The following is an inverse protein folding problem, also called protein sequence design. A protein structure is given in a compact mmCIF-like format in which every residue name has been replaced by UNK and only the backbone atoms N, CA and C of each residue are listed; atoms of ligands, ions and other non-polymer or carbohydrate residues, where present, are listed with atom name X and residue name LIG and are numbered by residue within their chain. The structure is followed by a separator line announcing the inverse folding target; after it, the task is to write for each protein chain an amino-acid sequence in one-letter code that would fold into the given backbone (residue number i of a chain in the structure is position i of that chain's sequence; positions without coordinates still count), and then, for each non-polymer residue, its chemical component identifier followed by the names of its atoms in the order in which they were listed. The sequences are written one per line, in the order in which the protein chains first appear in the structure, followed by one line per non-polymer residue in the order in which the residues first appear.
data_IF_149034905571
#
_entry.id   IF_149034905571
#
_cell.length_a   1.000
_cell.length_b   1.000
_cell.length_c   1.000
_cell.angle_alpha   90.00
_cell.angle_beta   90.00
_cell.angle_gamma   90.00
#
_symmetry.space_group_name_H-M   'P 1'
#
loop_
_entity.id
_entity.type
_entity.pdbx_description
1 polymer ?
#
# COMPACT_ATOMS: atom_id res chain seq x y z
N UNK A 1 0.18 10.22 -3.05
CA UNK A 1 -0.61 9.17 -2.41
C UNK A 1 0.62 7.92 -1.70
N UNK A 2 0.16 7.28 -0.52
CA UNK A 2 0.96 6.43 -0.50
C UNK A 2 -0.10 4.76 -0.51
N UNK A 3 1.08 3.78 -0.81
CA UNK A 3 0.58 2.18 -1.00
C UNK A 3 -1.07 2.13 0.52
N UNK A 4 -0.41 2.91 1.15
CA UNK A 4 -1.47 2.25 2.29
C UNK A 4 -2.94 3.09 2.24
N UNK A 5 -3.01 4.24 1.35
CA UNK A 5 -3.66 5.00 1.14
C UNK A 5 -4.79 4.27 -0.16
N UNK A 6 -3.74 3.64 -1.12
CA UNK A 6 -4.54 3.57 -2.20
C UNK A 6 -5.07 1.74 -2.04
N UNK A 7 -4.49 1.51 -0.83
CA UNK A 7 -4.77 0.09 -0.62
C UNK A 7 -6.14 -0.02 0.03
N UNK A 8 -6.86 1.13 1.07
CA UNK A 8 -7.48 1.05 1.76
C UNK A 8 -9.06 1.72 0.58
N UNK A 9 -8.29 2.12 -0.58
CA UNK A 9 -9.28 2.46 -1.88
C UNK A 9 -9.39 1.14 -2.54
N UNK A 10 -8.72 1.17 -2.62
CA UNK A 10 -9.39 -0.56 -3.47
C UNK A 10 -9.73 -1.29 -2.33
N UNK A 11 -10.11 -1.35 -1.04
CA UNK A 11 -10.69 -1.97 -0.21
C UNK A 11 -11.90 -1.22 -0.54
N UNK A 12 -12.66 -0.07 -0.44
CA UNK A 12 -13.36 0.45 -0.80
C UNK A 12 -14.72 0.37 -1.62
N UNK A 13 -14.42 -0.85 -1.95
CA UNK A 13 -15.18 -0.76 -3.33
C UNK A 13 -16.23 0.45 -4.18
N UNK A 14 -14.88 1.08 -4.42
CA UNK A 14 -15.57 2.45 -5.24
C UNK A 14 -16.11 1.86 -6.45
N UNK A 15 -17.21 1.91 -7.27
CA UNK A 15 -17.97 2.24 -8.40
C UNK A 15 -18.22 0.52 -8.79
N UNK A 16 -19.00 0.53 -9.85
CA UNK A 16 -19.85 -0.96 -10.15
C UNK A 16 -19.57 -1.91 -9.94
N UNK A 17 -17.92 -2.35 -10.01
CA UNK A 17 -17.61 -3.89 -9.89
C UNK A 17 -15.92 -3.31 -9.06
N UNK A 18 -16.70 -4.10 -7.46
CA UNK A 18 -15.65 -3.92 -6.36
C UNK A 18 -14.12 -4.23 -6.71
N UNK A 19 -13.23 -3.95 -6.10
CA UNK A 19 -12.07 -4.19 -6.72
C UNK A 19 -11.38 -5.41 -5.83
N UNK A 20 -11.61 -5.22 -4.98
CA UNK A 20 -11.02 -6.81 -3.74
C UNK A 20 -12.27 -7.42 -3.91
N UNK A 21 -12.16 -8.45 -4.41
CA UNK A 21 -12.84 -9.74 -4.35
C UNK A 21 -12.38 -11.20 -3.86
N UNK A 22 -13.19 -12.24 -4.16
CA UNK A 22 -12.72 -13.35 -3.48
C UNK A 22 -13.83 -14.43 -4.19
N UNK A 23 -13.37 -15.29 -5.22
CA UNK A 23 -14.00 -16.72 -5.84
C UNK A 23 -14.61 -17.26 -4.06
N UNK A 24 -15.85 -17.20 -4.87
CA UNK A 24 -16.96 -18.08 -3.36
C UNK A 24 -16.42 -19.24 -2.76
N UNK A 25 -16.10 -20.43 -4.08
CA UNK A 25 -15.42 -21.29 -3.37
C UNK A 25 -14.10 -21.61 -3.55
N UNK A 26 -12.87 -20.75 -3.78
CA UNK A 26 -11.67 -20.85 -3.33
C UNK A 26 -11.37 -19.94 -2.17
N UNK A 27 -11.57 -19.24 -1.86
CA UNK A 27 -11.19 -17.91 -1.65
C UNK A 27 -10.30 -17.01 -1.86
N UNK A 28 -9.72 -17.49 -2.83
CA UNK A 28 -8.76 -16.33 -3.24
C UNK A 28 -9.40 -15.26 -4.02
N UNK A 29 -8.51 -14.56 -4.68
CA UNK A 29 -8.36 -13.57 -5.19
C UNK A 29 -9.19 -13.79 -6.62
N UNK A 30 -10.19 -12.66 -6.85
CA UNK A 30 -11.00 -12.57 -8.13
C UNK A 30 -10.71 -11.16 -9.16
N UNK A 31 -9.77 -11.56 -9.93
CA UNK A 31 -9.24 -10.08 -10.81
C UNK A 31 -10.96 -9.38 -11.09
N UNK A 32 -11.06 -8.09 -11.21
CA UNK A 32 -11.61 -7.34 -11.87
C UNK A 32 -12.02 -7.28 -13.53
N UNK A 33 -10.87 -8.46 -13.91
CA UNK A 33 -10.97 -8.62 -15.74
C UNK A 33 -11.46 -10.40 -15.61
N UNK A 34 -12.38 -10.88 -14.63
CA UNK A 34 -12.27 -12.01 -14.85
C UNK A 34 -13.43 -12.34 -15.54
N UNK A 35 -13.91 -13.41 -16.14
CA UNK A 35 -15.26 -13.54 -16.35
C UNK A 35 -16.52 -13.25 -15.52
N UNK A 36 -17.77 -12.88 -16.16
CA UNK A 36 -18.70 -12.33 -15.24
C UNK A 36 -19.34 -13.42 -14.96
N UNK A 37 -19.43 -14.51 -15.46
CA UNK A 37 -19.99 -15.92 -14.95
C UNK A 37 -19.17 -16.47 -14.05
N UNK A 38 -18.17 -16.14 -13.42
CA UNK A 38 -17.64 -16.37 -11.77
C UNK A 38 -18.01 -16.14 -10.68
N UNK A 39 -18.99 -16.69 -9.60
CA UNK A 39 -18.96 -15.95 -8.60
C UNK A 39 -18.17 -15.55 -7.87
N UNK A 40 -17.93 -13.96 -7.47
CA UNK A 40 -16.71 -13.47 -6.45
C UNK A 40 -17.53 -12.59 -5.46
N UNK A 41 -17.53 -12.88 -4.26
CA UNK A 41 -18.02 -11.91 -3.44
C UNK A 41 -17.12 -10.98 -3.09
N UNK A 42 -17.68 -9.79 -3.09
CA UNK A 42 -16.47 -8.79 -2.12
C UNK A 42 -15.09 -9.04 -0.67
N UNK A 43 -14.60 -8.77 -0.39
CA UNK A 43 -13.37 -9.23 0.21
C UNK A 43 -14.11 -8.70 1.63
N UNK A 44 -14.45 -7.87 1.91
CA UNK A 44 -15.10 -7.34 3.34
C UNK A 44 -16.94 -6.32 3.36
N UNK A 45 -17.25 -6.50 4.01
CA UNK A 45 -18.59 -5.85 4.24
C UNK A 45 -18.18 -4.85 4.45
N UNK A 46 -17.16 -4.73 5.41
CA UNK A 46 -16.78 -2.82 5.94
C UNK A 46 -15.59 -2.11 5.13
N UNK A 47 -15.96 -1.21 4.76
CA UNK A 47 -14.88 -0.25 4.02
C UNK A 47 -14.50 0.91 4.52
N UNK A 48 -14.66 1.08 6.10
CA UNK A 48 -14.26 2.28 6.58
C UNK A 48 -12.63 1.86 7.28
N UNK A 49 -12.06 2.09 6.92
CA UNK A 49 -10.23 2.06 7.69
C UNK A 49 -10.17 1.45 9.03
N UNK A 50 -11.07 2.07 9.90
CA UNK A 50 -11.01 1.52 11.81
C UNK A 50 -12.04 0.15 11.65
N UNK A 51 -12.48 -0.32 10.80
CA UNK A 51 -13.20 -1.44 10.86
C UNK A 51 -12.59 -2.81 10.02
N UNK A 52 -11.35 -2.56 9.42
CA UNK A 52 -10.70 -3.66 8.51
C UNK A 52 -9.50 -3.90 10.28
N UNK A 53 -9.78 -5.37 10.35
CA UNK A 53 -9.03 -6.12 11.22
C UNK A 53 -7.83 -6.39 10.76
N UNK A 54 -6.76 -6.79 12.10
CA UNK A 54 -5.18 -7.05 11.80
C UNK A 54 -5.19 -8.08 10.95
N UNK A 55 -5.89 -9.25 10.64
CA UNK A 55 -6.21 -10.21 10.15
C UNK A 55 -6.41 -9.98 8.27
N UNK A 56 -7.48 -9.22 8.37
CA UNK A 56 -8.44 -8.98 7.07
C UNK A 56 -6.64 -8.38 6.00
N UNK A 57 -6.61 -7.18 6.82
CA UNK A 57 -5.16 -6.63 6.23
C UNK A 57 -4.20 -7.17 6.21
N UNK A 58 -4.01 -8.09 6.57
CA UNK A 58 -2.66 -9.29 5.75
C UNK A 58 -2.81 -10.28 5.28
N UNK A 59 -4.33 -10.56 5.34
CA UNK A 59 -4.85 -11.14 4.31
C UNK A 59 -4.82 -10.38 3.06
N UNK A 60 -5.68 -9.55 2.69
CA UNK A 60 -6.03 -8.91 1.80
C UNK A 60 -4.83 -7.95 0.77
N UNK A 61 -3.96 -7.92 1.51
CA UNK A 61 -2.82 -6.70 1.01
C UNK A 61 -1.69 -7.60 0.10
N UNK A 62 -1.60 -8.90 0.45
CA UNK A 62 -0.57 -9.78 -0.87
C UNK A 62 -1.65 -9.36 -2.25
N UNK A 63 -2.80 -9.77 -1.90
CA UNK A 63 -3.71 -9.61 -2.92
C UNK A 63 -3.56 -8.09 -4.31
N UNK A 64 -3.66 -7.07 -3.07
CA UNK A 64 -3.67 -6.04 -3.46
C UNK A 64 -2.21 -5.47 -4.34
N UNK A 65 -1.02 -6.08 -4.05
CA UNK A 65 0.70 -6.14 -4.11
C UNK A 65 0.48 -6.63 -5.63
N UNK A 66 -0.51 -7.70 -5.83
CA UNK A 66 -0.52 -8.77 -7.28
C UNK A 66 -1.79 -8.28 -8.26
N UNK A 67 -2.44 -7.12 -7.53
CA UNK A 67 -3.69 -7.03 -8.52
C UNK A 67 -3.27 -5.74 -9.44
N UNK A 68 -3.27 -5.94 -11.38
CA UNK A 68 -3.02 -4.91 -11.65
C UNK A 68 -4.06 -4.00 -12.35
N UNK A 69 -4.05 -2.68 -12.19
CA UNK A 69 -4.74 -2.00 -12.36
C UNK A 69 -5.51 -2.07 -13.96
N UNK A 70 -6.63 -2.00 -14.01
CA UNK A 70 -7.38 -1.55 -15.39
C UNK A 70 -8.82 -1.16 -15.36
N UNK A 71 -9.26 -0.91 -16.10
CA UNK A 71 -10.71 0.56 -16.93
C UNK A 71 -11.63 0.00 -15.88
N UNK A 72 -12.25 -1.19 -15.07
CA UNK A 72 -12.40 -1.18 -13.64
C UNK A 72 -12.32 -1.04 -12.76
N UNK A 73 -11.05 -1.53 -12.47
CA UNK A 73 -10.37 -1.10 -10.89
C UNK A 73 -8.90 -0.23 -11.40
N UNK A 74 -8.92 1.26 -11.21
CA UNK A 74 -7.61 1.44 -11.20
C UNK A 74 -6.95 1.79 -10.29
N UNK A 75 -7.26 1.27 -8.78
CA UNK A 75 -6.38 1.27 -7.64
C UNK A 75 -5.43 0.02 -7.25
N UNK A 76 -5.80 -1.00 -8.40
CA UNK A 76 -4.30 -2.12 -8.29
C UNK A 76 -3.55 -1.63 -8.31
N UNK A 77 -2.74 -2.54 -6.55
CA UNK A 77 -1.28 -1.61 -6.39
C UNK A 77 0.00 -2.37 -6.83
N UNK A 78 0.09 -3.52 -7.67
CA UNK A 78 0.56 -4.43 -8.21
C UNK A 78 2.06 -3.04 -9.08
N UNK A 79 1.09 -1.90 -10.43
CA UNK A 79 2.06 -1.35 -10.98
C UNK A 79 2.73 -0.37 -10.08
N UNK A 80 2.17 0.37 -8.87
CA UNK A 80 2.90 1.36 -8.11
C UNK A 80 3.40 1.16 -6.92
N UNK A 81 2.78 0.18 -6.22
CA UNK A 81 3.50 -0.25 -4.86
C UNK A 81 3.79 -2.18 -4.71
N UNK A 82 3.77 -2.86 -5.65
CA UNK A 82 3.99 -4.04 -5.58
C UNK A 82 5.83 -3.84 -5.11
N UNK A 83 6.68 -3.27 -5.46
CA UNK A 83 8.06 -3.28 -4.70
C UNK A 83 8.05 -2.35 -3.58
N UNK A 84 7.10 -1.85 -3.69
CA UNK A 84 7.20 -0.89 -2.34
C UNK A 84 6.91 -1.27 -0.75
N UNK A 85 6.25 -2.69 -0.71
CA UNK A 85 6.09 -3.05 0.26
C UNK A 85 6.77 -4.46 0.33
N UNK A 86 7.69 -4.53 0.90
CA UNK A 86 8.18 -6.18 1.73
C UNK A 86 7.46 -6.98 2.41
N UNK A 87 6.73 -8.26 2.06
CA UNK A 87 6.29 -9.06 3.19
C UNK A 87 6.83 -9.81 3.70
N UNK A 88 6.78 -10.23 5.03
CA UNK A 88 7.26 -11.40 6.07
C UNK A 88 6.82 -12.73 5.34
N UNK A 89 7.16 -13.91 4.57
CA UNK A 89 6.85 -14.94 4.10
C UNK A 89 5.77 -15.82 4.78
N UNK A 90 5.94 -15.78 6.32
CA UNK A 90 5.79 -16.14 7.38
C UNK A 90 4.15 -16.05 7.57
N UNK A 91 4.03 -14.67 7.71
CA UNK A 91 2.49 -14.01 8.53
C UNK A 91 1.77 -13.33 7.51
N UNK A 92 2.71 -12.81 5.97
CA UNK A 92 2.05 -11.49 5.21
C UNK A 92 2.12 -10.58 6.68
N UNK A 93 2.81 -9.91 7.26
CA UNK A 93 3.15 -8.94 7.66
C UNK A 93 4.12 -8.15 6.55
N UNK A 94 4.31 -7.02 7.02
CA UNK A 94 5.09 -5.62 6.40
C UNK A 94 6.11 -5.80 6.83
N UNK A 95 7.25 -6.11 6.60
CA UNK A 95 8.47 -6.26 6.59
C UNK A 95 9.32 -4.54 6.66
N UNK A 96 9.22 -4.64 5.39
CA UNK A 96 9.36 -2.73 5.25
C UNK A 96 8.79 -1.92 4.01
N UNK A 97 8.62 -1.28 4.03
CA UNK A 97 7.84 -0.29 2.96
C UNK A 97 8.44 0.77 2.55
N UNK A 98 8.11 1.32 1.28
CA UNK A 98 8.75 2.69 1.05
C UNK A 98 7.38 3.68 0.29
N UNK A 99 7.86 5.08 0.48
CA UNK A 99 6.96 5.93 0.56
C UNK A 99 7.98 6.84 -0.64
N UNK A 100 7.68 6.48 -1.91
CA UNK A 100 8.43 7.51 -2.89
C UNK A 100 7.91 9.02 -3.04
N UNK A 101 8.72 9.89 -2.94
CA UNK A 101 8.69 10.98 -2.95
C UNK A 101 9.45 11.90 -3.75
N UNK A 102 9.68 13.28 -4.85
CA UNK A 102 10.21 13.93 -5.41
C UNK A 102 10.83 14.87 -4.76
N UNK A 103 12.31 15.42 -5.26
CA UNK A 103 12.91 16.60 -4.82
C UNK A 103 12.50 17.49 -5.48
N UNK A 104 12.31 18.90 -5.37
CA UNK A 104 12.56 19.95 -6.12
C UNK A 104 13.10 20.17 -6.99
N UNK A 105 13.35 21.19 -7.97
CA UNK A 105 14.71 21.44 -8.85
C UNK A 105 15.79 21.23 -8.17
N UNK A 106 17.28 20.40 -8.56
CA UNK A 106 18.23 20.54 -7.70
C UNK A 106 19.24 20.47 -9.25
N UNK A 107 20.11 21.54 -9.09
CA UNK A 107 21.26 21.97 -10.14
C UNK A 107 22.58 22.22 -9.34
N UNK A 108 22.73 22.99 -8.52
CA UNK A 108 24.04 23.39 -8.09
C UNK A 108 24.16 22.24 -6.68
N UNK A 109 25.66 22.09 -6.86
CA UNK A 109 25.89 21.58 -5.51
C UNK A 109 25.06 21.84 -4.01
N UNK A 110 25.22 22.60 -4.32
CA UNK A 110 24.42 23.35 -2.89
C UNK A 110 23.02 22.84 -2.45
N UNK A 111 22.05 22.91 -3.72
CA UNK A 111 21.41 22.10 -3.92
C UNK A 111 20.99 20.50 -3.28
N UNK A 112 22.17 19.79 -4.09
CA UNK A 112 22.15 18.36 -3.66
C UNK A 112 22.27 18.27 -2.01
N UNK A 113 22.96 19.02 -1.64
CA UNK A 113 23.43 18.51 -0.09
C UNK A 113 22.37 19.18 0.82
N UNK A 114 21.48 20.70 0.51
CA UNK A 114 20.94 21.60 1.23
C UNK A 114 19.60 19.70 1.82
N UNK A 115 19.09 19.34 0.05
CA UNK A 115 17.91 18.27 -0.31
C UNK A 115 18.31 17.45 0.33
N UNK A 116 19.22 16.79 0.86
CA UNK A 116 20.17 15.45 1.42
C UNK A 116 19.87 15.99 2.99
N UNK A 117 20.29 17.40 3.11
CA UNK A 117 20.42 17.49 4.63
C UNK A 117 19.05 17.60 5.12
N UNK A 118 18.14 18.11 4.49
CA UNK A 118 16.52 18.24 4.51
C UNK A 118 15.83 17.10 5.23
N UNK A 119 15.96 15.85 3.81
CA UNK A 119 15.72 14.67 3.90
C UNK A 119 15.82 14.48 5.25
N UNK A 120 17.33 14.07 6.32
CA UNK A 120 17.24 13.69 7.10
C UNK A 120 16.71 14.17 7.77
N UNK A 121 16.91 15.65 8.47
CA UNK A 121 16.16 16.16 9.34
C UNK A 121 14.72 16.08 9.35
N UNK A 122 13.56 15.94 8.04
CA UNK A 122 12.62 15.40 8.24
C UNK A 122 12.45 13.84 8.41
N UNK A 123 13.00 12.61 8.43
CA UNK A 123 13.27 11.32 8.15
C UNK A 123 13.57 11.47 9.86
N UNK A 124 14.07 11.53 10.23
CA UNK A 124 14.71 11.94 11.51
C UNK A 124 13.50 12.42 12.60
N UNK A 125 12.62 13.64 12.37
CA UNK A 125 11.50 14.17 12.92
C UNK A 125 10.78 12.90 13.08
N UNK A 126 10.19 12.45 11.71
CA UNK A 126 9.38 10.98 11.73
C UNK A 126 9.76 9.79 12.89
N UNK A 127 10.85 9.51 12.41
CA UNK A 127 11.54 8.51 13.49
C UNK A 127 11.20 8.61 14.94
N UNK A 128 11.89 9.87 15.57
CA UNK A 128 11.48 10.48 16.67
C UNK A 128 9.98 10.50 17.23
N UNK A 129 8.88 11.11 16.35
CA UNK A 129 7.76 10.74 16.64
C UNK A 129 7.11 9.43 16.89
N UNK A 130 7.80 8.56 16.02
CA UNK A 130 6.85 6.80 15.91
C UNK A 130 7.56 6.35 17.49
N UNK A 131 8.96 6.31 17.63
CA UNK A 131 9.49 5.83 18.95
C UNK A 131 8.81 6.60 19.90
N UNK A 132 8.31 8.13 19.96
CA UNK A 132 7.54 8.53 21.28
C UNK A 132 6.46 8.16 21.44
N UNK A 133 5.65 7.73 20.22
CA UNK A 133 4.49 6.78 19.85
C UNK A 133 4.77 5.13 20.87
N UNK A 134 6.18 4.81 20.94
CA UNK A 134 6.29 3.43 21.45
C UNK A 134 6.74 2.57 20.56
N UNK A 135 7.08 2.84 19.10
CA UNK A 135 7.15 1.66 18.01
C UNK A 135 8.50 2.37 17.60
N UNK A 136 9.44 0.76 17.36
CA UNK A 136 10.94 0.51 17.80
C UNK A 136 11.16 0.47 16.05
N UNK A 137 11.33 1.69 15.32
CA UNK A 137 11.19 2.01 13.85
C UNK A 137 11.60 3.19 13.25
N UNK A 138 12.90 2.89 12.11
CA UNK A 138 13.55 3.80 11.61
C UNK A 138 13.06 4.41 10.16
N UNK A 139 12.66 5.40 10.01
CA UNK A 139 12.36 5.94 8.75
C UNK A 139 13.65 6.83 8.36
N UNK A 140 14.32 6.54 6.76
CA UNK A 140 15.65 7.34 6.57
C UNK A 140 15.34 7.45 4.99
N UNK A 141 16.07 8.46 4.48
CA UNK A 141 15.83 8.99 3.03
C UNK A 141 17.00 7.54 1.90
N UNK A 142 16.87 7.48 0.88
CA UNK A 142 17.00 6.62 0.26
C UNK A 142 18.62 7.38 0.07
N UNK A 143 20.10 6.79 -0.52
CA UNK A 143 21.07 7.83 -1.00
C UNK A 143 20.92 7.36 -2.48
#
# INVERSE_FOLDING_TARGET
TTWLDDYYDWLRHRGATPCCRLYENTKKFCSTNSPSHRNCNVCTSSTARENISQNEFREFLPFFLKDNPNLKCAKGGHAAHGSSVKLYERNNSVEASLIMGYHSLLISSDDFIDAIQQAYILTDNITNTLRAAGYDVEVFPYR
#
